data_IF_776042319105
#
_entry.id   IF_776042319105
#
_cell.length_a   1.000
_cell.length_b   1.000
_cell.length_c   1.000
_cell.angle_alpha   90.00
_cell.angle_beta   90.00
_cell.angle_gamma   90.00
#
_symmetry.space_group_name_H-M   'P 1'
#
loop_
_entity.id
_entity.type
_entity.pdbx_description
1 polymer ?
#
# COMPACT_ATOMS: atom_id res chain seq x y z
N UNK A 1 10.41 7.34 -0.51
CA UNK A 1 10.28 6.63 1.15
C UNK A 1 11.51 6.31 1.57
N UNK A 2 12.00 7.06 2.84
CA UNK A 2 13.37 6.76 3.63
C UNK A 2 13.50 4.97 4.11
N UNK A 3 14.48 4.42 4.46
CA UNK A 3 14.40 3.21 4.88
C UNK A 3 13.91 3.34 6.82
N UNK A 4 13.79 4.10 7.15
CA UNK A 4 13.86 4.55 8.44
C UNK A 4 11.93 4.47 8.75
N UNK A 5 11.05 5.01 7.57
CA UNK A 5 9.97 5.04 7.29
C UNK A 5 9.02 3.68 7.23
N UNK A 6 10.30 3.07 6.15
CA UNK A 6 9.82 1.93 5.82
C UNK A 6 9.61 1.02 7.04
N UNK A 7 10.41 0.58 7.90
CA UNK A 7 10.85 0.19 9.04
C UNK A 7 9.56 0.30 9.97
N UNK A 8 9.66 1.57 10.36
CA UNK A 8 8.32 2.00 11.14
C UNK A 8 6.95 1.89 10.64
N UNK A 9 7.08 1.92 9.22
CA UNK A 9 5.63 0.88 8.79
C UNK A 9 5.58 -0.42 9.54
N UNK A 10 6.67 -0.96 8.53
CA UNK A 10 6.95 -2.52 9.36
C UNK A 10 6.61 -2.91 10.41
N UNK A 11 6.74 -2.40 11.28
CA UNK A 11 7.00 -2.44 12.89
C UNK A 11 5.45 -2.29 13.26
N UNK A 12 4.35 -1.21 12.86
CA UNK A 12 2.86 -1.40 12.56
C UNK A 12 2.47 -2.56 12.32
N UNK A 13 2.54 -2.61 10.76
CA UNK A 13 2.01 -3.73 9.80
C UNK A 13 2.62 -4.86 9.82
N UNK A 14 3.76 -5.08 10.42
CA UNK A 14 4.52 -6.59 10.51
C UNK A 14 3.61 -7.60 11.32
N UNK A 15 3.03 -7.86 12.51
CA UNK A 15 2.10 -8.57 13.37
C UNK A 15 0.63 -8.67 12.74
N UNK A 16 0.49 -8.02 11.48
CA UNK A 16 -0.80 -8.33 11.07
C UNK A 16 -0.31 -9.37 9.79
N UNK A 17 0.82 -9.38 9.14
CA UNK A 17 1.83 -9.79 7.81
C UNK A 17 2.40 -11.29 8.04
N UNK A 18 2.31 -11.63 9.26
CA UNK A 18 2.60 -13.23 10.34
C UNK A 18 1.50 -14.46 9.26
N UNK A 19 2.38 -14.92 8.69
CA UNK A 19 1.27 -16.45 8.05
C UNK A 19 2.13 -17.76 9.12
N UNK A 20 1.39 -18.65 9.12
CA UNK A 20 1.71 -19.82 9.81
C UNK A 20 2.25 -20.67 8.65
N UNK A 21 3.91 -20.27 9.36
CA UNK A 21 5.24 -21.16 8.67
C UNK A 21 4.57 -22.55 7.87
N UNK A 22 4.22 -23.67 9.19
CA UNK A 22 3.80 -24.87 8.71
C UNK A 22 3.04 -25.18 7.52
N UNK A 23 1.85 -24.22 7.61
CA UNK A 23 0.56 -24.62 7.03
C UNK A 23 0.75 -23.92 5.58
N UNK A 24 1.96 -22.91 5.46
CA UNK A 24 2.64 -22.47 4.08
C UNK A 24 3.14 -23.17 3.27
N UNK A 25 3.88 -23.72 4.03
CA UNK A 25 5.18 -24.72 3.69
C UNK A 25 4.64 -26.66 2.98
N UNK A 26 3.80 -26.72 3.23
CA UNK A 26 2.63 -27.70 2.92
C UNK A 26 2.16 -27.61 1.79
N UNK A 27 1.36 -26.37 1.79
CA UNK A 27 0.61 -25.80 0.87
C UNK A 27 1.29 -25.54 -0.43
N UNK A 28 2.75 -25.23 -0.29
CA UNK A 28 3.71 -24.58 -1.24
C UNK A 28 4.41 -25.96 -2.11
N UNK A 29 4.47 -26.81 -1.60
CA UNK A 29 5.73 -28.08 -1.80
C UNK A 29 6.97 -28.22 -0.82
N UNK A 30 6.84 -27.27 0.13
CA UNK A 30 8.07 -26.99 0.92
C UNK A 30 8.91 -25.15 0.40
N UNK A 31 8.22 -24.24 -0.48
CA UNK A 31 9.08 -23.04 -0.47
C UNK A 31 8.25 -22.46 0.80
N UNK A 32 9.14 -21.51 1.30
CA UNK A 32 8.71 -20.99 2.78
C UNK A 32 8.16 -19.70 2.17
N UNK A 33 6.92 -19.34 3.16
CA UNK A 33 6.07 -17.69 2.89
C UNK A 33 7.10 -16.72 3.09
N UNK A 34 6.87 -15.69 2.10
CA UNK A 34 7.30 -14.40 2.06
C UNK A 34 7.68 -13.76 3.71
N UNK A 35 8.98 -13.24 3.77
CA UNK A 35 8.92 -12.67 4.93
C UNK A 35 8.09 -11.13 5.12
N UNK A 36 7.32 -10.51 5.95
CA UNK A 36 6.69 -9.27 6.15
C UNK A 36 7.20 -8.51 5.41
N UNK A 37 8.45 -8.31 5.45
CA UNK A 37 9.16 -7.22 4.81
C UNK A 37 8.79 -7.34 3.45
N UNK A 38 9.16 -8.54 2.87
CA UNK A 38 9.07 -8.67 1.50
C UNK A 38 7.61 -8.38 1.01
N UNK A 39 6.57 -8.92 1.56
CA UNK A 39 5.25 -8.60 1.81
C UNK A 39 4.99 -7.11 1.67
N UNK A 40 5.35 -6.37 2.66
CA UNK A 40 4.88 -4.66 2.38
C UNK A 40 5.47 -4.10 1.20
N UNK A 41 7.01 -4.65 1.09
CA UNK A 41 7.91 -4.38 -0.31
C UNK A 41 7.02 -4.46 -1.45
N UNK A 42 6.77 -5.74 -1.75
CA UNK A 42 5.83 -6.16 -2.89
C UNK A 42 4.72 -4.86 -3.26
N UNK A 43 3.69 -5.08 -1.83
CA UNK A 43 2.31 -4.20 -2.11
C UNK A 43 2.91 -2.45 -2.11
N UNK A 44 4.28 -2.15 -1.52
CA UNK A 44 4.32 -0.76 -2.29
C UNK A 44 4.40 -0.82 -3.86
N UNK A 45 5.56 -1.37 -4.18
CA UNK A 45 6.23 -1.28 -5.47
C UNK A 45 4.40 -1.36 -6.15
N UNK A 46 3.91 -2.21 -5.61
CA UNK A 46 2.62 -2.13 -6.65
C UNK A 46 1.59 -0.68 -6.49
N UNK A 47 1.67 -0.17 -5.35
CA UNK A 47 0.87 1.06 -4.95
C UNK A 47 1.76 1.81 -5.98
N UNK A 48 2.94 1.93 -6.09
CA UNK A 48 3.77 2.87 -6.77
C UNK A 48 3.59 2.80 -8.50
N UNK A 49 2.64 1.56 -9.29
CA UNK A 49 2.65 1.62 -10.13
C UNK A 49 3.33 1.06 -10.70
N UNK A 50 4.21 -0.01 -10.11
CA UNK A 50 5.41 -1.04 -11.04
C UNK A 50 4.74 -2.33 -11.62
N UNK A 51 5.58 -2.28 -12.48
CA UNK A 51 5.09 -3.95 -12.92
C UNK A 51 4.99 -4.34 -12.37
N UNK A 52 3.60 -5.58 -12.56
CA UNK A 52 3.44 -6.81 -11.48
C UNK A 52 4.37 -8.10 -11.88
N UNK A 53 4.61 -7.89 -13.18
CA UNK A 53 5.70 -8.83 -13.81
C UNK A 53 6.87 -8.77 -13.10
N UNK A 54 7.25 -7.67 -13.14
CA UNK A 54 8.52 -7.41 -12.76
C UNK A 54 8.35 -7.50 -10.63
N UNK A 55 7.60 -7.01 -9.94
CA UNK A 55 7.73 -7.09 -9.08
C UNK A 55 7.91 -8.78 -8.53
N UNK A 56 6.94 -9.66 -9.37
CA UNK A 56 6.69 -10.79 -8.88
C UNK A 56 8.34 -11.75 -9.24
N UNK A 57 8.93 -11.26 -10.21
CA UNK A 57 10.22 -12.07 -10.59
C UNK A 57 11.06 -11.65 -9.74
N UNK A 58 11.04 -10.12 -8.96
CA UNK A 58 12.40 -9.91 -8.12
C UNK A 58 12.19 -10.84 -6.75
N UNK A 59 11.01 -10.77 -6.60
CA UNK A 59 10.48 -11.15 -5.23
C UNK A 59 10.32 -12.65 -5.12
N UNK A 60 10.97 -13.30 -6.16
CA UNK A 60 9.97 -14.85 -6.24
C UNK A 60 8.64 -15.50 -6.42
N UNK A 61 8.20 -14.65 -6.45
CA UNK A 61 6.53 -15.18 -5.45
C UNK A 61 5.35 -15.33 -6.11
N UNK A 62 4.77 -16.41 -6.45
CA UNK A 62 4.14 -16.70 -7.39
C UNK A 62 2.71 -15.63 -7.33
N UNK A 63 1.79 -15.91 -8.76
CA UNK A 63 0.76 -15.03 -9.06
C UNK A 63 -0.32 -15.12 -7.90
N UNK A 64 -0.73 -16.27 -7.59
CA UNK A 64 -1.68 -16.47 -6.01
C UNK A 64 -0.63 -15.60 -5.05
N UNK A 65 0.22 -15.91 -4.78
CA UNK A 65 1.02 -15.05 -3.63
C UNK A 65 1.15 -13.57 -3.67
N UNK A 66 1.50 -13.21 -4.68
CA UNK A 66 1.15 -11.77 -5.47
C UNK A 66 0.05 -11.10 -4.54
N UNK A 67 -1.17 -11.87 -5.49
CA UNK A 67 -2.57 -10.87 -5.05
C UNK A 67 -3.38 -11.43 -3.91
N UNK A 68 -2.58 -12.24 -3.02
CA UNK A 68 -2.90 -12.38 -1.59
C UNK A 68 -2.10 -11.92 -0.60
N UNK A 69 -0.89 -11.26 -0.90
CA UNK A 69 0.04 -10.32 -0.48
C UNK A 69 -0.67 -8.36 -0.48
N UNK A 70 -1.00 -8.27 -1.16
CA UNK A 70 -1.38 -7.30 -2.03
C UNK A 70 -2.81 -7.00 -0.82
N UNK A 71 -3.60 -7.89 -0.82
CA UNK A 71 -4.52 -8.04 -0.30
C UNK A 71 -4.42 -7.74 1.45
N UNK A 72 -3.46 -8.58 1.85
CA UNK A 72 -3.39 -8.73 3.21
C UNK A 72 -3.02 -7.51 3.92
N UNK A 73 -1.80 -6.81 2.98
CA UNK A 73 -0.97 -5.34 3.41
C UNK A 73 -2.11 -4.14 3.16
N UNK A 74 -3.29 -4.29 2.19
CA UNK A 74 -3.61 -3.21 2.52
C UNK A 74 -5.22 -3.49 3.83
N UNK A 75 -5.47 -4.58 4.06
CA UNK A 75 -6.04 -4.93 4.87
C UNK A 75 -5.01 -4.66 6.43
N UNK A 76 -3.85 -4.76 6.45
CA UNK A 76 -3.09 -4.60 7.57
C UNK A 76 -2.88 -3.01 8.00
N UNK A 77 -2.87 -2.71 6.77
CA UNK A 77 -2.90 -1.01 6.66
C UNK A 77 -3.72 -0.27 6.86
N UNK A 78 -5.38 -0.54 6.64
CA UNK A 78 -6.76 -0.21 7.38
C UNK A 78 -7.14 -0.48 8.81
N UNK A 79 -6.56 -1.82 9.09
CA UNK A 79 -7.04 -2.16 10.03
C UNK A 79 -6.11 -1.58 11.25
N UNK A 80 -5.06 -0.97 10.57
CA UNK A 80 -4.35 -0.22 11.92
C UNK A 80 -4.83 0.80 12.72
N UNK A 81 -5.03 0.96 13.61
CA UNK A 81 -5.74 2.13 14.35
C UNK A 81 -4.44 2.97 14.79
N UNK A 82 -3.59 2.89 14.47
CA UNK A 82 -2.16 3.76 14.42
C UNK A 82 -2.25 3.97 12.99
N UNK A 83 -2.50 3.83 12.14
CA UNK A 83 -2.59 4.54 10.72
C UNK A 83 -3.69 4.97 10.39
N UNK A 84 -5.09 4.45 10.95
CA UNK A 84 -6.41 5.05 10.56
C UNK A 84 -6.43 6.75 11.15
N UNK A 85 -6.81 7.17 9.54
CA UNK A 85 -7.14 8.69 10.12
C UNK A 85 -8.25 9.01 11.32
N UNK A 86 -7.72 9.92 12.00
CA UNK A 86 -8.81 10.02 13.47
C UNK A 86 -10.35 10.43 13.25
N UNK A 87 -10.36 10.72 11.90
CA UNK A 87 -11.85 11.40 11.23
C UNK A 87 -11.58 11.32 9.69
N UNK A 88 -12.28 10.74 8.78
CA UNK A 88 -12.14 11.52 7.64
C UNK A 88 -13.31 12.78 8.05
N UNK A 89 -12.84 13.94 6.90
CA UNK A 89 -13.42 15.38 6.81
C UNK A 89 -15.02 14.83 6.50
N UNK A 90 -16.19 15.14 7.39
CA UNK A 90 -17.35 14.88 6.88
C UNK A 90 -18.12 16.54 6.18
N UNK A 91 -17.28 17.37 6.58
CA UNK A 91 -17.96 18.78 6.33
C UNK A 91 -17.31 19.40 5.16
N UNK A 92 -17.90 20.30 4.62
CA UNK A 92 -17.10 21.05 3.38
C UNK A 92 -16.44 22.28 4.00
N UNK A 93 -15.92 22.45 5.74
CA UNK A 93 -15.31 23.22 5.88
C UNK A 93 -13.87 22.32 5.85
N UNK A 94 -14.07 21.35 6.61
CA UNK A 94 -12.95 20.46 7.35
C UNK A 94 -12.42 19.79 6.18
N UNK A 95 -12.99 19.27 5.05
CA UNK A 95 -12.46 19.08 3.28
C UNK A 95 -11.59 20.36 2.82
N UNK A 96 -12.46 21.67 2.96
CA UNK A 96 -11.53 23.06 2.25
C UNK A 96 -10.58 23.02 3.48
N UNK A 97 -10.69 23.12 5.12
CA UNK A 97 -9.31 23.27 5.76
C UNK A 97 -7.68 22.21 5.33
N UNK A 98 -8.54 20.71 4.84
CA UNK A 98 -7.77 19.27 4.82
C UNK A 98 -7.14 19.24 3.42
N UNK A 99 -7.81 20.19 2.30
CA UNK A 99 -7.27 20.18 0.45
C UNK A 99 -6.07 21.31 0.88
N UNK A 100 -6.41 22.30 2.19
CA UNK A 100 -5.30 23.62 1.97
C UNK A 100 -4.35 23.37 2.65
N UNK A 101 -4.30 22.02 3.66
CA UNK A 101 -3.07 21.81 4.63
C UNK A 101 -2.18 20.52 3.29
N UNK A 102 -2.89 20.21 2.99
CA UNK A 102 -2.09 19.10 1.81
C UNK A 102 -2.00 20.29 0.33
N UNK A 103 -2.52 21.07 0.06
CA UNK A 103 -1.74 22.30 -0.74
C UNK A 103 -0.11 22.61 -0.07
N UNK A 104 -0.63 22.97 0.93
CA UNK A 104 0.53 23.48 2.00
C UNK A 104 1.72 22.64 1.80
N UNK A 105 1.77 21.55 2.20
CA UNK A 105 2.57 20.25 2.10
C UNK A 105 2.84 19.71 0.51
N UNK A 106 2.52 20.05 -0.35
CA UNK A 106 2.54 19.56 -2.19
C UNK A 106 2.73 20.41 -2.83
N UNK A 107 3.80 20.50 -4.01
CA UNK A 107 4.74 20.84 -5.24
C UNK A 107 3.80 20.42 -6.08
N UNK A 108 2.78 21.78 -6.24
CA UNK A 108 2.16 21.32 -7.84
C UNK A 108 0.77 20.41 -7.89
N UNK A 109 0.55 19.78 -6.25
CA UNK A 109 -0.47 18.42 -5.83
C UNK A 109 0.33 17.07 -5.57
N UNK A 110 1.38 17.48 -6.09
CA UNK A 110 2.07 16.45 -5.48
C UNK A 110 2.81 16.66 -4.62
N UNK A 111 2.67 15.80 -3.01
CA UNK A 111 3.23 15.43 -2.29
C UNK A 111 4.92 14.65 -2.52
N UNK A 112 5.78 15.33 -1.80
CA UNK A 112 7.08 15.14 -2.27
C UNK A 112 7.12 13.75 -1.60
N UNK A 113 7.81 12.74 -1.89
CA UNK A 113 7.90 11.03 -1.55
C UNK A 113 6.48 10.74 -1.24
N UNK A 114 5.43 11.21 -1.72
CA UNK A 114 4.36 10.17 -1.46
C UNK A 114 3.90 10.13 -3.73
N UNK A 115 3.66 8.44 -3.71
CA UNK A 115 3.41 8.63 -4.97
C UNK A 115 2.05 8.75 -5.11
N UNK A 116 1.44 9.73 -5.87
CA UNK A 116 -0.17 9.89 -6.06
C UNK A 116 -0.82 8.60 -6.79
N UNK A 117 -1.40 8.12 -6.29
CA UNK A 117 -2.56 6.98 -7.55
C UNK A 117 -3.12 8.44 -8.47
N UNK A 118 -2.17 8.58 -9.60
CA UNK A 118 -2.81 8.91 -11.13
C UNK A 118 -4.27 8.38 -10.85
N UNK A 119 -5.15 9.06 -10.59
CA UNK A 119 -6.87 9.47 -10.75
C UNK A 119 -6.46 9.54 -12.61
N UNK A 120 -6.88 7.89 -12.97
CA UNK A 120 -6.90 8.54 -14.35
C UNK A 120 -8.69 8.54 -14.14
N UNK A 121 -9.32 10.01 -14.13
CA UNK A 121 -10.22 10.89 -14.39
C UNK A 121 -9.89 10.94 -16.35
N UNK A 122 -10.04 10.07 -16.89
CA UNK A 122 -10.84 9.98 -18.41
C UNK A 122 -11.97 11.63 -18.27
N UNK A 123 -11.35 12.43 -18.95
CA UNK A 123 -12.63 13.39 -19.07
C UNK A 123 -13.85 12.78 -19.21
N UNK A 124 -14.99 12.55 -19.05
CA UNK A 124 -16.24 12.75 -19.37
C UNK A 124 -16.61 13.99 -19.81
N UNK A 125 -15.84 14.36 -21.16
CA UNK A 125 -16.43 14.77 -22.09
C UNK A 125 -17.50 14.27 -23.09
N UNK A 126 -18.62 14.06 -22.49
CA UNK A 126 -19.52 13.81 -23.37
C UNK A 126 -20.74 14.80 -23.41
N UNK A 127 -20.61 16.18 -23.55
CA UNK A 127 -21.75 16.77 -23.77
C UNK A 127 -22.41 16.18 -25.05
N UNK A 128 -23.72 16.12 -24.96
CA UNK A 128 -24.77 16.14 -26.20
C UNK A 128 -24.34 16.28 -27.25
#
# INVERSE_FOLDING_TARGET
MTFSTFEELLCIVGLYLVVDYYQSLRRSKGIPPPSPATMLQCALLWRTGSSYHHIRVITGVSTATFCRIVYRVMFAINDSDKLAPPRFPSTTKKLNDTAAAFRSCSDHGVIENCIGVIELSKGADLTI
#
